data_IF_167736857868
#
_entry.id   IF_167736857868
#
_cell.length_a   1.000
_cell.length_b   1.000
_cell.length_c   1.000
_cell.angle_alpha   90.00
_cell.angle_beta   90.00
_cell.angle_gamma   90.00
#
_symmetry.space_group_name_H-M   'P 1'
#
loop_
_entity.id
_entity.type
_entity.pdbx_description
1 polymer ?
#
# COMPACT_ATOMS: atom_id res chain seq x y z
N UNK A 1 -14.92 21.98 -4.52
CA UNK A 1 -14.66 21.09 -3.11
C UNK A 1 -14.48 21.98 -2.16
N UNK A 2 -15.75 21.19 -0.78
CA UNK A 2 -15.31 21.49 0.78
C UNK A 2 -14.86 21.08 1.23
N UNK A 3 -14.67 21.73 1.97
CA UNK A 3 -12.91 21.05 2.74
C UNK A 3 -13.72 20.52 3.90
N UNK A 4 -13.22 19.05 4.46
CA UNK A 4 -13.10 18.43 5.56
C UNK A 4 -12.11 17.76 6.13
N UNK A 5 -12.12 17.77 7.15
CA UNK A 5 -10.72 17.17 8.57
C UNK A 5 -11.27 15.59 8.19
N UNK A 6 -10.14 14.76 8.15
CA UNK A 6 -9.99 13.32 7.42
C UNK A 6 -9.24 13.29 9.50
N UNK A 7 -9.72 12.68 10.51
CA UNK A 7 -8.88 11.91 11.66
C UNK A 7 -8.80 10.54 12.09
N UNK A 8 -7.60 9.78 12.33
CA UNK A 8 -7.53 8.74 12.58
C UNK A 8 -7.45 7.32 11.25
N UNK A 9 -7.13 8.74 10.04
CA UNK A 9 -6.52 7.43 9.22
C UNK A 9 -4.46 7.40 9.02
N UNK A 10 -4.03 6.50 8.98
CA UNK A 10 -2.55 6.52 8.59
C UNK A 10 -2.36 6.34 7.47
N UNK A 11 -1.09 6.31 7.01
CA UNK A 11 -0.36 6.51 5.84
C UNK A 11 -0.32 4.79 4.91
N UNK A 12 -1.15 3.99 5.77
CA UNK A 12 -1.37 2.41 4.79
C UNK A 12 -2.85 2.61 4.39
N UNK A 13 -3.71 3.41 5.00
CA UNK A 13 -5.02 3.45 4.33
C UNK A 13 -5.18 4.57 2.85
N UNK A 14 -3.80 4.76 2.22
CA UNK A 14 -3.95 5.58 1.24
C UNK A 14 -4.05 4.83 0.13
N UNK A 15 -3.45 3.37 -0.28
CA UNK A 15 -3.28 2.75 -1.63
C UNK A 15 -4.83 1.91 -1.65
N UNK A 16 -5.25 1.61 -0.14
CA UNK A 16 -6.79 0.69 -0.21
C UNK A 16 -7.97 1.69 -1.06
N UNK A 17 -7.38 2.90 -0.49
CA UNK A 17 -8.57 4.21 -0.98
C UNK A 17 -8.44 4.98 -2.37
N UNK A 18 -7.63 4.48 -2.70
CA UNK A 18 -6.99 5.49 -4.21
C UNK A 18 -7.62 3.90 -5.15
N UNK A 19 -7.51 2.65 -4.50
CA UNK A 19 -7.88 1.57 -5.26
C UNK A 19 -9.38 1.17 -5.30
N UNK A 20 -10.29 1.65 -4.24
CA UNK A 20 -11.49 1.81 -4.24
C UNK A 20 -12.13 2.60 -4.46
N UNK A 21 -11.68 4.10 -4.77
CA UNK A 21 -11.90 5.09 -5.71
C UNK A 21 -11.94 4.79 -6.86
N UNK A 22 -11.08 4.20 -7.44
CA UNK A 22 -11.11 3.55 -8.89
C UNK A 22 -12.24 2.48 -8.73
N UNK A 23 -12.76 1.45 -8.14
CA UNK A 23 -13.33 0.68 -7.74
C UNK A 23 -12.79 -0.65 -8.32
N UNK A 24 -11.40 -0.65 -7.72
CA UNK A 24 -10.76 -1.71 -8.29
C UNK A 24 -11.03 -2.17 -6.75
N UNK A 25 -10.86 -4.05 -6.12
CA UNK A 25 -10.65 -4.66 -5.06
C UNK A 25 -9.77 -4.41 -4.25
N UNK A 26 -10.03 -4.14 -3.19
CA UNK A 26 -9.10 -4.11 -1.83
C UNK A 26 -8.33 -5.89 -1.31
N UNK A 27 -7.05 -5.27 -1.29
CA UNK A 27 -6.69 -6.84 -0.81
C UNK A 27 -7.08 -7.53 0.85
N UNK A 28 -6.80 -8.66 1.30
CA UNK A 28 -7.34 -8.77 2.56
C UNK A 28 -6.47 -8.92 3.67
N UNK A 29 -5.07 -8.64 3.21
CA UNK A 29 -3.69 -8.89 3.41
C UNK A 29 -3.09 -7.59 4.00
N UNK A 30 -3.66 -6.17 3.16
CA UNK A 30 -3.66 -4.52 3.19
C UNK A 30 -4.04 -4.59 5.03
N UNK A 31 -2.97 -4.07 5.41
CA UNK A 31 -3.04 -3.52 6.68
C UNK A 31 -3.82 -2.07 6.84
N UNK A 32 -4.17 -1.16 5.76
CA UNK A 32 -5.32 -0.13 5.96
C UNK A 32 -6.64 -0.59 5.21
N UNK A 33 -7.29 0.46 5.26
CA UNK A 33 -8.91 0.70 5.26
C UNK A 33 -9.24 1.59 3.69
N UNK A 34 -10.13 2.00 3.10
CA UNK A 34 -10.77 2.87 2.23
C UNK A 34 -10.98 4.19 3.47
N UNK A 35 -10.77 5.01 3.38
CA UNK A 35 -11.18 6.47 3.96
C UNK A 35 -12.27 6.86 2.93
N UNK A 36 -13.76 6.39 3.34
CA UNK A 36 -14.87 7.60 2.73
C UNK A 36 -15.07 8.91 2.90
N UNK A 37 -14.49 9.58 3.99
CA UNK A 37 -14.37 10.82 4.59
C UNK A 37 -14.03 11.75 3.76
N UNK A 38 -14.81 12.56 3.65
CA UNK A 38 -13.97 13.52 2.79
C UNK A 38 -14.29 13.27 0.87
N UNK A 39 -15.03 12.49 1.11
CA UNK A 39 -15.34 11.88 -0.85
C UNK A 39 -16.57 12.59 -1.22
N UNK A 40 -16.75 12.78 -2.59
CA UNK A 40 -17.55 13.16 -2.77
C UNK A 40 -18.65 12.25 -2.87
N UNK A 41 -20.28 12.41 -2.84
CA UNK A 41 -21.22 10.80 -2.40
C UNK A 41 -21.65 10.38 -3.37
N UNK A 42 -20.92 10.88 -4.96
CA UNK A 42 -20.56 9.94 -5.81
C UNK A 42 -19.76 8.98 -6.21
N UNK A 43 -18.33 9.16 -5.36
CA UNK A 43 -17.61 8.62 -5.10
C UNK A 43 -17.50 7.13 -3.91
N UNK A 44 -18.18 7.92 -2.77
CA UNK A 44 -18.42 7.33 -1.49
C UNK A 44 -19.36 6.12 -1.96
N UNK A 45 -20.15 5.87 -3.29
CA UNK A 45 -20.93 5.38 -3.33
C UNK A 45 -20.28 3.83 -4.26
N UNK A 46 -18.96 4.13 -4.72
CA UNK A 46 -17.88 3.53 -5.38
C UNK A 46 -16.92 2.81 -4.60
N UNK A 47 -16.63 3.23 -3.70
CA UNK A 47 -15.94 3.20 -2.56
C UNK A 47 -16.68 1.84 -1.80
N UNK A 48 -17.88 2.37 -1.55
CA UNK A 48 -18.93 1.44 -0.77
C UNK A 48 -18.72 0.06 -1.58
N UNK A 49 -19.09 -0.09 -2.80
CA UNK A 49 -19.33 -1.30 -3.40
C UNK A 49 -18.06 -2.11 -4.32
N UNK A 50 -16.73 -1.80 -3.59
CA UNK A 50 -15.49 -2.19 -3.96
C UNK A 50 -16.16 -3.99 -3.60
N UNK A 51 -14.58 -4.67 -4.39
CA UNK A 51 -15.11 -5.99 -3.73
C UNK A 51 -13.98 -6.66 -2.96
N UNK A 52 -13.61 -7.42 -2.19
CA UNK A 52 -12.36 -8.00 -2.05
C UNK A 52 -11.45 -9.28 -2.91
N UNK A 53 -10.26 -9.33 -2.66
CA UNK A 53 -9.45 -10.76 -3.10
C UNK A 53 -8.54 -10.80 -1.97
N UNK A 54 -7.78 -11.62 -1.81
CA UNK A 54 -6.98 -12.43 -1.03
C UNK A 54 -5.67 -11.69 -0.86
N UNK A 55 -5.10 -11.94 -1.89
CA UNK A 55 -3.95 -10.50 -2.20
C UNK A 55 -3.28 -10.54 -3.40
N UNK A 56 -2.78 -9.20 -3.34
CA UNK A 56 -2.27 -9.10 -4.60
C UNK A 56 -0.61 -9.55 -4.97
N UNK A 57 -0.03 -10.24 -3.96
CA UNK A 57 0.98 -10.77 -4.01
C UNK A 57 1.06 -11.88 -4.98
N UNK A 58 0.19 -12.22 -6.16
CA UNK A 58 -0.10 -13.13 -6.79
C UNK A 58 1.25 -13.41 -7.67
N UNK A 59 2.08 -12.20 -8.35
CA UNK A 59 3.39 -12.41 -9.17
C UNK A 59 4.58 -12.51 -8.60
N UNK A 60 4.12 -13.64 -8.34
CA UNK A 60 5.69 -14.55 -7.57
C UNK A 60 6.24 -15.38 -9.23
N UNK A 61 6.99 -14.45 -9.76
CA UNK A 61 7.13 -15.43 -11.05
C UNK A 61 7.69 -17.11 -10.51
N UNK A 62 7.61 -17.86 -11.52
CA UNK A 62 8.30 -18.91 -11.27
C UNK A 62 9.86 -18.94 -11.44
N UNK A 63 10.76 -18.88 -10.16
CA UNK A 63 11.87 -18.54 -10.08
C UNK A 63 12.39 -17.52 -9.96
N UNK A 64 11.54 -16.47 -8.97
CA UNK A 64 11.96 -15.58 -8.37
C UNK A 64 12.77 -15.99 -6.67
N UNK A 65 14.18 -16.40 -6.50
CA UNK A 65 14.59 -16.14 -5.64
C UNK A 65 14.26 -15.70 -4.28
N UNK A 66 13.80 -15.80 -3.24
CA UNK A 66 13.98 -14.88 -2.11
C UNK A 66 15.41 -14.12 -2.02
N UNK A 67 16.50 -14.28 -2.94
CA UNK A 67 17.23 -13.81 -2.75
C UNK A 67 17.18 -12.45 -3.49
N UNK A 68 17.29 -11.16 -2.48
CA UNK A 68 17.62 -9.96 -3.46
C UNK A 68 18.48 -10.12 -4.10
N UNK A 69 17.73 -9.55 -5.21
CA UNK A 69 18.57 -9.12 -6.47
C UNK A 69 20.00 -8.38 -5.92
N UNK A 70 20.94 -8.85 -6.20
CA UNK A 70 22.24 -8.45 -5.68
C UNK A 70 22.58 -7.36 -6.47
N UNK A 71 22.77 -6.42 -6.07
CA UNK A 71 22.92 -5.04 -7.06
C UNK A 71 24.65 -4.71 -6.47
N UNK A 72 25.41 -4.11 -7.47
CA UNK A 72 26.66 -3.84 -6.75
C UNK A 72 26.29 -2.51 -5.87
N UNK A 73 25.18 -1.79 -5.79
CA UNK A 73 24.96 -0.61 -5.06
C UNK A 73 24.79 -1.56 -3.47
N UNK A 74 24.18 -2.81 -3.65
CA UNK A 74 24.38 -3.42 -1.99
C UNK A 74 25.25 -3.34 -0.78
N UNK A 75 26.55 -3.51 -1.23
CA UNK A 75 27.26 -3.50 0.00
C UNK A 75 27.60 -2.33 0.27
N UNK A 76 27.70 -0.88 -0.54
CA UNK A 76 27.59 0.57 -0.31
C UNK A 76 26.48 0.61 0.63
N UNK A 77 25.35 0.40 0.43
CA UNK A 77 24.20 0.68 0.87
C UNK A 77 24.03 -0.11 2.25
N UNK A 78 24.25 -1.45 2.95
CA UNK A 78 24.60 -2.04 3.37
C UNK A 78 25.70 -1.50 4.78
N UNK A 79 26.92 -1.22 4.12
CA UNK A 79 27.68 -0.61 4.95
C UNK A 79 27.44 1.34 5.38
N UNK A 80 26.86 1.90 4.82
CA UNK A 80 25.61 2.99 5.03
C UNK A 80 25.17 2.90 5.97
N UNK A 81 24.05 1.40 5.71
CA UNK A 81 22.48 1.44 6.68
C UNK A 81 23.65 0.90 8.50
N UNK A 82 25.08 0.03 8.55
CA UNK A 82 25.52 0.16 9.40
C UNK A 82 25.90 1.04 10.02
N UNK A 83 26.60 2.32 9.21
CA UNK A 83 27.21 3.43 9.92
C UNK A 83 26.25 4.24 10.56
N UNK A 84 24.87 4.10 9.97
CA UNK A 84 23.82 4.91 10.65
C UNK A 84 22.83 4.05 11.42
N UNK A 85 23.39 2.80 12.05
CA UNK A 85 23.14 1.65 13.03
C UNK A 85 21.69 1.26 12.93
N UNK A 86 21.11 0.84 11.52
CA UNK A 86 19.86 0.66 11.30
C UNK A 86 19.92 -0.52 11.40
N UNK A 87 21.33 -1.37 10.78
CA UNK A 87 21.55 -2.92 10.96
C UNK A 87 23.35 -3.79 12.23
N UNK A 88 23.05 -4.70 12.54
CA UNK A 88 24.26 -4.71 13.13
C UNK A 88 25.67 -5.88 12.35
#
# INVERSE_FOLDING_TARGET
>A
MKGGSISGATVLDIAPTILAIYGLPTARDMDGRPIPGGLDPGIVKRVERETRLETYETARAPGQSEEPLRSPVDEELRERLRSLGYIQ
#
